data_IF_165309555117
#
_entry.id   IF_165309555117
#
_cell.length_a   1.000
_cell.length_b   1.000
_cell.length_c   1.000
_cell.angle_alpha   90.00
_cell.angle_beta   90.00
_cell.angle_gamma   90.00
#
_symmetry.space_group_name_H-M   'P 1'
#
loop_
_entity.id
_entity.type
_entity.pdbx_description
1 polymer ?
#
# COMPACT_ATOMS: atom_id res chain seq x y z
N UNK A 1 -16.04 23.55 -0.30
CA UNK A 1 -14.48 23.07 -0.91
C UNK A 1 -13.61 23.04 0.46
N UNK A 2 -13.16 21.86 0.89
CA UNK A 2 -12.15 22.47 2.12
C UNK A 2 -10.66 22.27 1.99
N UNK A 3 -10.10 23.16 2.33
CA UNK A 3 -9.06 23.46 1.69
C UNK A 3 -7.94 22.76 2.65
N UNK A 4 -7.28 22.05 1.93
CA UNK A 4 -5.95 21.21 1.94
C UNK A 4 -4.81 22.31 2.92
N UNK A 5 -4.58 22.11 4.26
CA UNK A 5 -3.45 23.13 4.97
C UNK A 5 -2.29 22.65 3.85
N UNK A 6 -1.78 23.65 4.08
CA UNK A 6 -0.57 24.18 2.81
C UNK A 6 0.44 23.63 4.23
N UNK A 7 0.44 23.08 5.28
CA UNK A 7 1.52 22.42 5.69
C UNK A 7 2.91 22.22 4.81
N UNK A 8 4.06 23.21 4.83
CA UNK A 8 5.14 23.01 4.42
C UNK A 8 5.88 21.89 5.37
N UNK A 9 5.77 20.75 5.30
CA UNK A 9 6.62 19.89 5.70
C UNK A 9 8.17 19.63 5.28
N UNK A 10 8.88 20.10 6.30
CA UNK A 10 10.03 20.57 6.14
C UNK A 10 11.06 19.71 5.35
N UNK A 11 10.28 18.44 4.82
CA UNK A 11 11.40 17.17 4.40
C UNK A 11 10.33 15.96 3.84
N UNK A 12 10.48 15.12 3.22
CA UNK A 12 9.33 14.19 2.25
C UNK A 12 8.42 13.79 3.57
N UNK A 13 7.48 13.50 2.75
CA UNK A 13 5.70 12.98 3.01
C UNK A 13 6.26 11.49 3.00
N UNK A 14 6.36 11.20 4.35
CA UNK A 14 5.84 9.21 3.89
C UNK A 14 4.50 8.97 4.30
N UNK A 15 3.66 8.16 3.57
CA UNK A 15 2.43 7.94 3.40
C UNK A 15 2.52 6.91 2.84
N UNK A 16 1.24 5.37 3.93
CA UNK A 16 0.99 4.39 3.55
C UNK A 16 -0.08 3.82 3.08
N UNK A 17 -0.75 3.25 2.03
CA UNK A 17 -1.90 2.89 1.60
C UNK A 17 -1.79 1.25 1.88
N UNK A 18 -2.64 1.02 2.59
CA UNK A 18 -3.55 0.01 3.30
C UNK A 18 -4.59 -0.98 1.44
N UNK A 19 -4.03 -2.01 1.36
CA UNK A 19 -5.19 -2.65 0.22
C UNK A 19 -5.79 -3.96 0.80
N UNK A 20 -6.91 -4.34 0.81
CA UNK A 20 -7.90 -5.43 0.77
C UNK A 20 -7.39 -6.03 -1.00
N UNK A 21 -7.41 -7.15 -0.88
CA UNK A 21 -8.08 -7.81 -1.72
C UNK A 21 -9.69 -8.23 -2.35
N UNK A 22 -9.89 -8.35 -2.92
CA UNK A 22 -11.66 -8.19 -3.19
C UNK A 22 -11.56 -9.62 -2.67
N UNK A 23 -13.60 -10.50 -2.39
CA UNK A 23 -13.12 -11.61 -2.11
C UNK A 23 -13.11 -12.69 -2.39
N UNK A 24 -13.48 -12.41 -4.06
CA UNK A 24 -13.34 -13.52 -5.15
C UNK A 24 -12.19 -13.77 -5.33
N UNK A 25 -10.96 -13.14 -5.39
CA UNK A 25 -9.53 -13.88 -5.26
C UNK A 25 -8.74 -14.12 -4.01
N UNK A 26 -8.14 -15.26 -4.06
CA UNK A 26 -7.23 -15.51 -3.44
C UNK A 26 -6.27 -14.55 -2.80
N UNK A 27 -5.28 -14.57 -1.77
CA UNK A 27 -4.81 -13.77 -1.37
C UNK A 27 -3.05 -14.07 -2.24
N UNK A 28 -2.69 -15.29 -2.43
CA UNK A 28 -1.50 -15.76 -3.58
C UNK A 28 -2.24 -15.10 -5.00
N UNK A 29 -3.28 -15.28 -5.67
CA UNK A 29 -3.68 -14.68 -6.27
C UNK A 29 -3.56 -12.90 -6.38
N UNK A 30 -3.80 -12.36 -5.63
CA UNK A 30 -4.02 -10.81 -5.50
C UNK A 30 -2.16 -10.60 -5.90
N UNK A 31 -1.53 -11.49 -4.50
CA UNK A 31 -0.47 -10.94 -4.39
C UNK A 31 0.83 -11.07 -5.92
N UNK A 32 0.23 -12.16 -6.82
CA UNK A 32 0.70 -12.49 -7.76
C UNK A 32 0.25 -11.47 -8.93
N UNK A 33 -0.71 -10.73 -8.96
CA UNK A 33 -1.28 -9.51 -9.69
C UNK A 33 -0.48 -8.10 -9.16
N UNK A 34 -0.22 -7.86 -8.02
CA UNK A 34 0.19 -6.59 -7.54
C UNK A 34 1.62 -7.15 -7.83
N UNK A 35 2.33 -7.78 -7.57
CA UNK A 35 3.74 -8.11 -8.25
C UNK A 35 4.37 -8.14 -9.58
N UNK A 36 3.54 -8.94 -10.48
CA UNK A 36 3.66 -9.21 -12.07
C UNK A 36 3.08 -8.35 -12.60
N UNK A 37 2.15 -7.67 -12.22
CA UNK A 37 1.23 -6.96 -13.09
C UNK A 37 1.45 -5.07 -13.32
N UNK A 38 0.57 -4.81 -12.05
CA UNK A 38 0.85 -3.74 -11.44
C UNK A 38 2.11 -2.66 -11.23
N UNK A 39 2.46 -3.55 -10.25
CA UNK A 39 4.46 -2.36 -9.97
C UNK A 39 4.70 -2.65 -11.00
N UNK A 40 5.35 -3.76 -12.29
CA UNK A 40 5.76 -3.47 -13.34
C UNK A 40 5.51 -2.16 -14.04
N UNK A 41 4.06 -1.63 -14.20
CA UNK A 41 3.41 -0.59 -15.11
C UNK A 41 3.49 0.96 -14.26
N UNK A 42 3.44 0.72 -12.66
CA UNK A 42 3.40 1.79 -11.67
C UNK A 42 4.66 2.40 -11.82
N UNK A 43 6.11 1.62 -11.45
CA UNK A 43 7.00 1.75 -10.89
C UNK A 43 7.33 2.78 -12.34
N UNK A 44 7.58 2.64 -12.95
CA UNK A 44 7.99 3.48 -14.65
C UNK A 44 7.13 5.16 -14.05
N UNK A 45 6.11 5.16 -13.88
CA UNK A 45 5.41 6.49 -13.49
C UNK A 45 6.21 7.05 -12.11
N UNK A 46 5.82 6.46 -11.36
CA UNK A 46 6.28 6.62 -9.65
C UNK A 46 7.91 7.26 -10.16
N UNK A 47 8.97 6.63 -10.67
CA UNK A 47 10.15 7.29 -10.89
C UNK A 47 9.88 8.77 -11.94
N UNK A 48 9.32 8.48 -13.19
CA UNK A 48 8.75 10.04 -13.44
C UNK A 48 8.44 10.87 -12.91
N UNK A 49 7.71 10.66 -12.17
CA UNK A 49 6.97 11.64 -11.06
C UNK A 49 7.62 12.16 -9.96
N UNK A 50 8.47 12.34 -9.41
CA UNK A 50 9.82 11.56 -8.59
C UNK A 50 9.52 11.28 -7.33
N UNK A 51 8.99 10.08 -7.03
CA UNK A 51 8.39 8.94 -6.04
C UNK A 51 9.82 8.75 -5.80
N UNK A 52 10.33 9.00 -3.81
CA UNK A 52 11.83 9.21 -3.55
C UNK A 52 12.02 8.06 -3.38
N UNK A 53 11.07 6.97 -2.50
CA UNK A 53 11.35 5.53 -2.50
C UNK A 53 9.46 4.84 -2.28
N UNK A 54 9.57 3.62 -2.64
CA UNK A 54 8.70 2.87 -2.20
C UNK A 54 8.79 1.53 -1.56
N UNK A 55 7.89 0.97 -0.66
CA UNK A 55 8.08 -0.11 -0.18
C UNK A 55 6.77 -0.63 -0.08
N UNK A 56 6.32 -2.16 -1.07
CA UNK A 56 5.17 -2.85 -1.34
C UNK A 56 5.84 -4.25 0.36
N UNK A 57 5.18 -4.06 1.51
CA UNK A 57 4.69 -5.05 2.09
C UNK A 57 3.54 -5.80 2.02
N UNK A 58 3.44 -6.89 1.39
CA UNK A 58 2.31 -7.68 1.57
C UNK A 58 2.75 -9.00 2.76
N UNK A 59 1.62 -9.67 2.97
CA UNK A 59 1.46 -10.61 3.74
C UNK A 59 2.40 -11.65 3.31
N UNK A 60 2.26 -12.09 1.90
CA UNK A 60 2.84 -13.40 1.31
C UNK A 60 4.49 -12.66 0.58
N UNK A 61 4.82 -11.49 0.26
CA UNK A 61 5.94 -11.46 -0.19
C UNK A 61 7.09 -10.93 1.39
N UNK A 62 6.75 -10.42 2.44
CA UNK A 62 7.80 -10.47 3.50
C UNK A 62 7.38 -10.96 4.78
N UNK A 63 6.32 -11.13 4.98
CA UNK A 63 5.53 -11.47 6.49
C UNK A 63 4.27 -12.17 6.57
N UNK A 64 4.43 -13.81 5.98
CA UNK A 64 3.81 -14.50 6.50
C UNK A 64 3.84 -15.08 8.22
N UNK A 65 3.39 -14.11 8.95
CA UNK A 65 3.47 -15.14 10.34
C UNK A 65 2.18 -16.12 9.85
N UNK A 66 2.84 -17.33 9.66
CA UNK A 66 1.44 -17.89 9.50
C UNK A 66 0.09 -17.95 10.83
N UNK A 67 -0.86 -18.74 10.22
CA UNK A 67 -2.28 -18.32 10.66
C UNK A 67 -1.51 -18.61 12.65
N UNK A 68 -0.83 -20.08 12.60
CA UNK A 68 -1.11 -20.46 13.69
C UNK A 68 -0.01 -19.69 14.44
N UNK A 69 0.99 -18.69 14.21
CA UNK A 69 1.90 -17.46 14.78
C UNK A 69 1.00 -16.74 15.13
N UNK A 70 0.39 -15.62 14.15
CA UNK A 70 -0.68 -14.72 14.10
C UNK A 70 -1.43 -14.97 15.24
N UNK A 71 -2.37 -15.85 15.23
CA UNK A 71 -2.89 -16.12 16.63
C UNK A 71 -3.07 -16.20 17.51
N UNK A 72 -1.45 -16.49 17.75
CA UNK A 72 -0.75 -17.18 19.21
C UNK A 72 -0.12 -15.38 19.79
N UNK A 73 0.36 -14.53 18.30
CA UNK A 73 0.65 -13.29 18.86
C UNK A 73 -0.85 -12.42 19.02
N UNK A 74 -1.15 -12.75 18.57
CA UNK A 74 -2.87 -11.88 18.87
C UNK A 74 -3.37 -12.04 20.20
N UNK A 75 -3.23 -13.80 21.01
CA UNK A 75 -3.73 -13.75 22.33
C UNK A 75 -2.75 -13.43 23.23
N UNK A 76 -1.45 -13.39 22.79
CA UNK A 76 -0.48 -12.45 24.18
C UNK A 76 -0.30 -10.92 24.05
N UNK A 77 -0.76 -10.79 22.91
CA UNK A 77 -0.97 -8.86 22.73
C UNK A 77 -2.36 -8.92 23.50
N UNK A 78 -3.68 -9.34 23.38
CA UNK A 78 -4.68 -9.12 24.17
C UNK A 78 -4.60 -9.26 25.02
N UNK A 79 -3.49 -9.59 26.15
CA UNK A 79 -3.72 -10.17 27.17
C UNK A 79 -2.95 -9.01 27.68
N UNK A 80 -2.03 -8.04 27.32
CA UNK A 80 -1.36 -6.72 27.26
C UNK A 80 -2.54 -5.44 27.26
N UNK A 81 -2.69 -5.16 26.08
CA UNK A 81 -4.16 -4.64 25.70
C UNK A 81 -5.23 -5.18 25.11
N UNK A 82 -6.52 -5.36 25.18
CA UNK A 82 -7.45 -5.62 24.70
C UNK A 82 -8.02 -4.99 23.28
N UNK A 83 -7.45 -3.12 23.71
CA UNK A 83 -7.96 -2.89 22.40
C UNK A 83 -7.19 -2.18 20.93
N UNK A 84 -5.88 -3.48 21.43
CA UNK A 84 -4.98 -3.80 20.33
C UNK A 84 -5.46 -4.66 19.36
N UNK A 85 -5.47 -4.68 18.10
CA UNK A 85 -6.18 -5.48 17.13
C UNK A 85 -5.24 -5.46 15.73
N UNK A 86 -4.89 -6.99 15.27
CA UNK A 86 -3.95 -6.86 14.14
C UNK A 86 -5.10 -6.53 12.96
N UNK A 87 -4.39 -5.66 12.14
CA UNK A 87 -4.93 -4.93 10.77
C UNK A 87 -5.11 -6.31 9.72
N UNK A 88 -6.61 -5.93 9.18
CA UNK A 88 -6.59 -7.28 8.41
C UNK A 88 -6.34 -7.03 6.35
N UNK A 89 -5.79 -6.48 6.04
CA UNK A 89 -5.48 -5.90 4.75
C UNK A 89 -4.16 -6.61 4.60
N UNK A 90 -4.18 -7.28 3.35
CA UNK A 90 -3.43 -7.99 2.48
C UNK A 90 -2.31 -7.77 1.98
N UNK A 91 -1.83 -6.36 2.14
CA UNK A 91 -0.73 -5.53 1.79
C UNK A 91 -0.83 -4.02 1.90
N UNK A 92 0.32 -3.31 2.43
CA UNK A 92 0.01 -2.23 2.17
C UNK A 92 1.60 -1.82 1.71
N UNK A 93 1.52 -0.61 0.86
CA UNK A 93 2.41 0.21 -0.26
C UNK A 93 2.80 1.46 0.97
N UNK A 94 4.41 1.39 1.71
CA UNK A 94 4.26 2.91 1.62
C UNK A 94 5.46 3.78 0.41
N UNK A 95 5.22 4.85 0.33
CA UNK A 95 5.63 5.94 -0.73
C UNK A 95 6.62 7.11 0.24
N UNK A 96 7.42 7.28 -0.37
CA UNK A 96 8.46 8.73 -0.21
C UNK A 96 8.15 9.44 -0.85
N UNK A 97 7.63 10.53 -0.57
CA UNK A 97 7.42 11.99 -1.89
C UNK A 97 7.51 13.20 -1.20
N UNK A 98 8.33 13.65 -2.42
CA UNK A 98 8.76 15.62 -1.89
C UNK A 98 7.67 16.43 -1.10
N UNK A 99 6.78 16.03 -1.85
CA UNK A 99 5.36 16.96 -1.79
C UNK A 99 3.68 16.47 -2.27
N UNK A 100 2.77 16.87 -1.93
CA UNK A 100 1.89 16.24 -2.57
C UNK A 100 0.80 16.39 -3.61
N UNK A 101 1.71 17.37 -4.48
CA UNK A 101 1.40 17.76 -5.50
C UNK A 101 1.99 16.41 -6.67
N UNK A 102 3.06 16.02 -6.45
CA UNK A 102 3.27 14.64 -6.83
C UNK A 102 2.17 13.41 -7.01
N UNK A 103 1.39 13.47 -6.15
CA UNK A 103 0.32 12.56 -6.24
C UNK A 103 -0.93 12.66 -6.91
N UNK A 104 -1.18 14.10 -7.12
CA UNK A 104 -2.05 14.28 -8.52
C UNK A 104 -1.71 14.90 -9.58
N UNK A 105 -0.12 14.40 -10.26
CA UNK A 105 0.48 14.09 -10.98
C UNK A 105 0.64 13.14 -11.56
N UNK A 106 0.66 12.25 -10.79
CA UNK A 106 0.44 10.68 -10.87
C UNK A 106 -0.82 10.36 -11.06
N UNK A 107 -1.59 10.41 -10.24
CA UNK A 107 -2.78 10.08 -10.59
C UNK A 107 -3.61 10.79 -12.06
N UNK A 108 -2.84 11.75 -12.28
CA UNK A 108 -3.63 11.88 -13.61
C UNK A 108 -2.57 11.88 -14.78
N UNK A 109 -1.79 11.07 -14.64
CA UNK A 109 -0.82 10.22 -15.82
C UNK A 109 -1.91 9.03 -16.49
N UNK A 110 -1.65 9.20 -17.98
CA UNK A 110 -2.64 8.42 -18.20
C UNK A 110 -1.95 7.39 -18.68
N UNK A 111 -0.48 7.28 -17.89
CA UNK A 111 -0.17 6.11 -18.04
C UNK A 111 -0.33 5.07 -16.20
N UNK A 112 -0.82 6.28 -15.32
CA UNK A 112 -1.20 5.48 -14.41
C UNK A 112 -2.22 4.67 -14.28
N UNK A 113 -3.55 5.44 -15.19
CA UNK A 113 -4.74 4.70 -15.90
C UNK A 113 -4.45 3.07 -16.04
N UNK A 114 -3.76 3.04 -16.86
CA UNK A 114 -3.09 1.38 -17.16
C UNK A 114 -2.37 0.97 -16.27
N UNK A 115 -1.85 1.15 -15.46
CA UNK A 115 -1.39 0.25 -14.45
C UNK A 115 -2.08 0.06 -12.89
N UNK A 116 -3.80 0.95 -13.36
CA UNK A 116 -5.06 0.18 -12.29
C UNK A 116 -5.93 -0.25 -13.07
N UNK A 117 -5.89 -0.30 -14.66
CA UNK A 117 -7.37 -0.77 -14.91
C UNK A 117 -7.76 -2.03 -14.70
N UNK A 118 -7.16 -3.23 -14.46
CA UNK A 118 -7.39 -4.46 -13.88
C UNK A 118 -7.46 -4.52 -12.25
N UNK A 119 -7.75 -2.76 -11.47
CA UNK A 119 -8.14 -3.29 -10.52
C UNK A 119 -9.58 -3.27 -9.64
N UNK A 120 -10.45 -3.37 -10.51
CA UNK A 120 -11.94 -3.14 -11.01
C UNK A 120 -11.93 -4.72 -11.33
N UNK A 121 -11.60 -5.91 -11.69
CA UNK A 121 -12.22 -6.62 -12.10
C UNK A 121 -11.71 -8.07 -10.71
#
# INVERSE_FOLDING_TARGET
MAEVPTQQASGPIKFTLTHYRKPEHTHEEFIKWIVEKHLPLAVPVFKRHGIISYSLCSHDIQFVTPPPLNNAMKEQLGKVNPAWDFADFDCFIEYVIPDMGVVGSVMSDPKWLVSVKDQDE
#
